data_IF_055253236237
#
_entry.id   IF_055253236237
#
_cell.length_a   1.000
_cell.length_b   1.000
_cell.length_c   1.000
_cell.angle_alpha   90.00
_cell.angle_beta   90.00
_cell.angle_gamma   90.00
#
_symmetry.space_group_name_H-M   'P 1'
#
loop_
_entity.id
_entity.type
_entity.pdbx_description
1 polymer ?
#
# COMPACT_ATOMS: atom_id res chain seq x y z
N UNK A 1 -52.70 6.83 -48.67
CA UNK A 1 -52.93 6.63 -47.23
C UNK A 1 -51.80 5.64 -46.62
N UNK A 2 -50.76 5.10 -47.41
CA UNK A 2 -49.56 4.46 -47.01
C UNK A 2 -48.27 5.39 -46.42
N UNK A 3 -48.67 6.31 -47.06
CA UNK A 3 -47.38 7.11 -46.16
C UNK A 3 -47.71 7.35 -44.77
N UNK A 4 -48.33 8.23 -44.59
CA UNK A 4 -48.95 8.29 -43.40
C UNK A 4 -48.86 7.56 -42.39
N UNK A 5 -49.23 6.00 -42.75
CA UNK A 5 -48.89 4.80 -42.34
C UNK A 5 -47.66 4.48 -42.17
N UNK A 6 -46.42 4.83 -42.37
CA UNK A 6 -45.19 4.80 -42.82
C UNK A 6 -44.55 5.31 -41.85
N UNK A 7 -44.91 7.26 -41.94
CA UNK A 7 -44.83 8.03 -40.58
C UNK A 7 -44.85 7.65 -39.80
N UNK A 8 -46.37 6.84 -39.21
CA UNK A 8 -46.97 6.21 -37.42
C UNK A 8 -45.93 5.43 -37.29
N UNK A 9 -45.48 4.38 -38.29
CA UNK A 9 -44.44 3.09 -37.63
C UNK A 9 -43.12 3.81 -37.38
N UNK A 10 -42.62 4.78 -37.99
CA UNK A 10 -41.60 5.11 -38.14
C UNK A 10 -41.51 5.82 -36.84
N UNK A 11 -42.36 6.51 -36.30
CA UNK A 11 -42.82 7.67 -35.14
C UNK A 11 -42.42 6.44 -33.81
N UNK A 12 -43.34 5.87 -34.02
CA UNK A 12 -43.59 4.56 -32.97
C UNK A 12 -42.26 3.66 -32.52
N UNK A 13 -41.34 3.44 -33.67
CA UNK A 13 -40.14 2.67 -33.54
C UNK A 13 -39.09 3.62 -32.53
N UNK A 14 -39.41 4.76 -33.32
CA UNK A 14 -38.71 5.82 -32.90
C UNK A 14 -38.72 6.13 -31.41
N UNK A 15 -40.42 6.23 -30.90
CA UNK A 15 -40.24 6.39 -29.72
C UNK A 15 -39.64 4.71 -28.57
N UNK A 16 -40.44 4.32 -28.90
CA UNK A 16 -39.44 2.89 -28.67
C UNK A 16 -37.92 2.78 -28.44
N UNK A 17 -37.54 2.79 -29.46
CA UNK A 17 -35.69 3.02 -29.38
C UNK A 17 -35.48 4.04 -28.21
N UNK A 18 -36.02 4.98 -28.17
CA UNK A 18 -35.63 6.38 -27.39
C UNK A 18 -35.99 5.69 -25.84
N UNK A 19 -36.99 4.86 -25.34
CA UNK A 19 -37.45 4.40 -24.70
C UNK A 19 -36.50 3.16 -23.83
N UNK A 20 -36.04 2.68 -24.82
CA UNK A 20 -35.24 1.53 -24.84
C UNK A 20 -33.68 1.91 -24.27
N UNK A 21 -32.91 2.67 -24.88
CA UNK A 21 -31.97 3.56 -24.71
C UNK A 21 -31.89 4.18 -23.55
N UNK A 22 -32.99 5.15 -22.71
CA UNK A 22 -33.51 5.35 -21.55
C UNK A 22 -33.42 4.68 -20.04
N UNK A 23 -33.58 2.85 -20.60
CA UNK A 23 -33.93 1.92 -19.58
C UNK A 23 -32.35 1.56 -19.72
N UNK A 24 -32.31 1.33 -21.04
CA UNK A 24 -30.50 0.53 -20.43
C UNK A 24 -29.34 1.43 -19.65
N UNK A 25 -29.58 3.13 -20.53
CA UNK A 25 -28.85 3.72 -19.60
C UNK A 25 -28.98 3.96 -18.10
N UNK A 26 -30.23 3.99 -17.53
CA UNK A 26 -30.51 3.35 -15.97
C UNK A 26 -30.20 2.19 -15.44
N UNK A 27 -30.47 1.14 -16.35
CA UNK A 27 -29.83 0.01 -16.20
C UNK A 27 -28.27 -0.45 -15.82
N UNK A 28 -27.77 0.37 -16.27
CA UNK A 28 -25.87 0.44 -16.38
C UNK A 28 -25.42 1.48 -15.24
N UNK A 29 -26.43 2.72 -14.91
CA UNK A 29 -26.01 2.85 -13.73
C UNK A 29 -26.04 2.50 -12.44
N UNK A 30 -27.46 1.04 -12.76
CA UNK A 30 -27.57 0.54 -11.52
C UNK A 30 -26.80 -0.89 -11.17
N UNK A 31 -26.12 -0.96 -12.32
CA UNK A 31 -25.53 -2.49 -12.26
C UNK A 31 -23.78 -1.62 -12.12
N UNK A 32 -23.45 -0.93 -12.52
CA UNK A 32 -22.02 -0.13 -11.62
C UNK A 32 -21.97 -0.06 -10.21
N UNK A 33 -23.37 0.79 -9.70
CA UNK A 33 -23.86 0.50 -8.37
C UNK A 33 -23.16 -0.62 -7.11
N UNK A 34 -24.38 -1.60 -7.95
CA UNK A 34 -24.25 -3.02 -7.10
C UNK A 34 -22.92 -3.47 -7.68
N UNK A 35 -22.09 -3.62 -8.69
CA UNK A 35 -21.15 -3.70 -9.14
C UNK A 35 -19.63 -3.58 -7.76
N UNK A 36 -20.16 -1.89 -7.57
CA UNK A 36 -19.22 -1.47 -6.91
C UNK A 36 -19.61 -1.68 -5.09
N UNK A 37 -20.68 -2.32 -5.20
CA UNK A 37 -21.31 -2.90 -3.62
C UNK A 37 -20.83 -4.43 -3.44
N UNK A 38 -20.80 -4.93 -4.41
CA UNK A 38 -20.79 -5.94 -4.48
C UNK A 38 -18.87 -6.34 -4.25
N UNK A 39 -18.26 -5.43 -4.68
CA UNK A 39 -16.63 -5.32 -4.59
C UNK A 39 -16.27 -5.15 -3.05
N UNK A 40 -16.57 -4.22 -2.61
CA UNK A 40 -17.05 -3.65 -1.36
C UNK A 40 -17.02 -5.12 -0.32
N UNK A 41 -18.80 -5.33 -0.34
CA UNK A 41 -18.43 -7.13 0.52
C UNK A 41 -17.73 -7.99 0.25
N UNK A 42 -17.42 -8.44 -1.00
CA UNK A 42 -16.33 -8.94 -1.26
C UNK A 42 -15.36 -8.60 -0.24
N UNK A 43 -14.24 -7.69 -0.49
CA UNK A 43 -13.55 -6.69 0.32
C UNK A 43 -13.51 -7.62 1.47
N UNK A 44 -15.13 -6.76 2.13
CA UNK A 44 -14.83 -7.01 3.79
C UNK A 44 -14.89 -8.21 4.17
N UNK A 45 -15.45 -9.66 3.26
CA UNK A 45 -15.63 -10.74 3.54
C UNK A 45 -14.46 -11.40 3.52
N UNK A 46 -13.49 -10.91 2.63
CA UNK A 46 -11.68 -11.39 2.51
C UNK A 46 -10.99 -10.69 3.78
N UNK A 47 -11.39 -9.38 3.90
CA UNK A 47 -10.71 -8.73 5.24
C UNK A 47 -11.62 -9.57 6.70
N UNK A 48 -12.46 -9.81 6.83
CA UNK A 48 -12.86 -10.63 8.16
C UNK A 48 -12.14 -11.61 8.07
N UNK A 49 -12.22 -12.91 6.82
CA UNK A 49 -11.34 -14.30 6.34
C UNK A 49 -9.80 -13.93 7.09
N UNK A 50 -9.63 -12.79 6.94
CA UNK A 50 -7.65 -12.60 7.01
C UNK A 50 -7.73 -11.50 8.17
N UNK A 51 -8.81 -10.96 8.89
CA UNK A 51 -8.54 -9.98 9.61
C UNK A 51 -7.25 -10.29 10.37
N UNK A 52 -7.35 -11.40 11.20
CA UNK A 52 -5.89 -12.19 12.31
C UNK A 52 -4.69 -11.61 11.69
N UNK A 53 -4.71 -11.68 10.48
CA UNK A 53 -3.42 -11.98 9.43
C UNK A 53 -3.07 -10.59 9.28
N UNK A 54 -4.17 -9.67 9.09
CA UNK A 54 -3.71 -8.07 8.82
C UNK A 54 -2.59 -7.70 10.78
N UNK A 55 -3.55 -8.31 11.90
CA UNK A 55 -2.94 -7.98 13.10
C UNK A 55 -1.93 -8.52 13.42
N UNK A 56 -1.82 -9.56 13.02
CA UNK A 56 -0.21 -10.42 12.86
C UNK A 56 0.76 -9.49 12.31
N UNK A 57 0.53 -9.28 11.47
CA UNK A 57 1.65 -8.18 10.45
C UNK A 57 1.67 -6.88 11.00
N UNK A 58 0.67 -5.86 11.77
CA UNK A 58 0.42 -5.05 12.25
C UNK A 58 1.17 -5.43 13.22
N UNK A 59 1.00 -6.38 14.63
CA UNK A 59 1.93 -6.29 15.66
C UNK A 59 3.36 -6.49 15.41
N UNK A 60 3.80 -7.33 14.38
CA UNK A 60 5.10 -7.91 14.09
C UNK A 60 5.94 -6.20 13.68
N UNK A 61 5.44 -5.23 12.94
CA UNK A 61 5.51 -4.33 12.19
C UNK A 61 5.54 -3.10 14.00
N UNK A 62 5.10 -3.09 15.08
CA UNK A 62 5.14 -2.33 15.41
C UNK A 62 6.25 -1.63 15.99
N UNK A 63 6.32 -0.49 15.77
CA UNK A 63 7.80 0.25 15.68
C UNK A 63 7.88 0.57 17.59
N UNK A 64 9.68 0.49 17.87
CA UNK A 64 9.70 0.69 19.42
C UNK A 64 9.30 1.67 20.08
N UNK A 65 9.43 2.77 19.06
CA UNK A 65 8.58 3.90 19.58
C UNK A 65 7.16 4.29 18.78
N UNK A 66 5.84 4.80 19.41
CA UNK A 66 4.48 4.74 18.71
C UNK A 66 5.11 6.09 17.76
N UNK A 67 4.78 5.75 16.21
CA UNK A 67 4.81 6.84 14.88
C UNK A 67 4.06 7.96 15.37
N UNK A 68 4.38 9.36 14.85
CA UNK A 68 3.41 10.34 15.29
C UNK A 68 2.15 10.47 14.86
N UNK A 69 1.36 11.31 15.24
CA UNK A 69 -0.20 11.07 14.15
C UNK A 69 -0.25 12.39 12.68
N UNK A 70 1.04 13.45 13.24
CA UNK A 70 1.78 14.08 12.08
C UNK A 70 1.87 13.72 11.29
N UNK A 71 2.14 14.36 9.60
CA UNK A 71 2.39 13.91 8.16
C UNK A 71 4.22 13.70 8.67
N UNK A 72 4.29 12.59 8.26
CA UNK A 72 5.92 12.52 8.36
C UNK A 72 7.02 12.86 7.59
N UNK A 73 6.71 13.53 6.64
CA UNK A 73 7.31 14.23 5.83
C UNK A 73 7.26 15.98 6.03
N UNK A 74 6.76 16.30 7.25
CA UNK A 74 7.10 17.95 7.73
C UNK A 74 8.06 18.00 8.52
N UNK A 75 8.78 16.99 9.11
CA UNK A 75 10.25 17.21 9.51
C UNK A 75 11.32 17.09 8.62
N UNK A 76 10.75 16.90 6.74
CA UNK A 76 11.97 16.39 6.38
C UNK A 76 12.97 17.90 5.57
N UNK A 77 14.26 17.85 5.08
CA UNK A 77 15.14 18.72 4.64
C UNK A 77 14.21 18.69 3.03
N UNK A 78 14.01 19.93 2.64
CA UNK A 78 13.74 19.96 1.01
C UNK A 78 14.76 20.82 0.46
N UNK A 79 14.56 20.66 -0.73
CA UNK A 79 15.54 21.87 -1.90
C UNK A 79 14.63 23.02 -2.06
N UNK A 80 15.10 23.83 -3.09
CA UNK A 80 14.56 25.28 -3.28
C UNK A 80 12.94 24.88 -4.18
N UNK A 81 13.03 23.75 -4.52
CA UNK A 81 11.69 23.38 -5.65
C UNK A 81 10.57 22.38 -4.84
N UNK A 82 11.25 22.37 -3.04
CA UNK A 82 9.99 21.40 -2.25
C UNK A 82 10.19 20.31 -2.48
N UNK A 83 10.95 19.64 -3.32
CA UNK A 83 11.47 18.03 -3.06
C UNK A 83 11.99 17.62 -2.05
N UNK A 84 11.91 16.42 -1.31
CA UNK A 84 12.62 16.11 -0.16
C UNK A 84 14.02 15.80 -0.82
N UNK A 85 15.33 15.85 0.06
CA UNK A 85 16.74 16.03 -0.54
C UNK A 85 17.24 14.58 0.07
N UNK A 86 17.63 14.24 -1.29
CA UNK A 86 17.92 12.42 -0.90
C UNK A 86 19.56 11.80 0.14
N UNK A 87 19.47 12.74 0.92
CA UNK A 87 20.17 12.80 2.67
C UNK A 87 19.82 11.69 3.44
N UNK A 88 20.95 11.14 4.47
CA UNK A 88 20.83 10.68 5.30
C UNK A 88 19.87 10.74 6.55
N UNK A 89 19.01 12.23 6.55
CA UNK A 89 18.58 12.70 8.21
C UNK A 89 17.29 12.12 7.21
N UNK A 90 17.19 12.71 5.84
CA UNK A 90 15.58 12.26 5.28
C UNK A 90 15.01 10.60 5.10
N UNK A 91 16.30 10.06 4.68
CA UNK A 91 16.20 8.81 4.51
C UNK A 91 15.98 7.92 5.99
N UNK A 92 16.33 8.22 6.78
CA UNK A 92 16.26 7.49 8.06
C UNK A 92 14.76 7.63 8.60
N UNK A 93 14.28 9.27 8.47
CA UNK A 93 13.18 9.58 8.88
C UNK A 93 12.03 8.36 8.25
N UNK A 94 12.13 8.94 6.67
CA UNK A 94 11.39 7.67 5.66
C UNK A 94 11.65 6.19 6.37
N UNK A 95 12.64 5.35 6.85
CA UNK A 95 12.74 4.40 7.76
C UNK A 95 12.00 4.40 9.13
N UNK A 96 12.11 5.25 9.33
CA UNK A 96 11.30 5.37 11.27
C UNK A 96 10.01 5.71 11.35
N UNK A 97 9.49 6.65 10.57
CA UNK A 97 8.43 7.42 10.64
C UNK A 97 7.44 7.05 9.48
N UNK A 98 8.07 6.33 8.24
CA UNK A 98 6.57 6.00 6.79
C UNK A 98 5.95 4.79 7.89
N UNK A 99 4.43 5.00 7.81
CA UNK A 99 3.95 3.60 8.25
C UNK A 99 4.51 2.37 7.44
N UNK A 100 4.26 2.42 6.47
CA UNK A 100 4.79 1.13 4.96
C UNK A 100 6.02 0.73 5.64
N UNK A 101 7.30 1.59 6.22
CA UNK A 101 8.60 1.09 6.34
C UNK A 101 9.07 1.41 8.32
N UNK A 102 8.13 1.90 8.84
CA UNK A 102 8.46 1.71 10.23
C UNK A 102 8.45 0.36 10.93
N UNK A 103 9.53 0.20 11.58
CA UNK A 103 9.03 -1.28 12.22
C UNK A 103 9.48 -2.47 11.48
N UNK A 104 9.91 -1.93 10.03
CA UNK A 104 9.69 -3.44 8.85
C UNK A 104 11.07 -3.81 9.41
N UNK A 105 12.09 -3.52 9.98
CA UNK A 105 13.48 -3.90 10.19
C UNK A 105 13.68 -3.96 11.56
N UNK A 106 14.22 -4.88 11.96
CA UNK A 106 14.91 -4.74 13.21
C UNK A 106 16.16 -5.17 13.38
N UNK A 107 17.07 -5.28 14.73
CA UNK A 107 18.18 -5.93 14.79
C UNK A 107 18.41 -7.00 16.23
N UNK A 108 18.41 -8.12 15.61
CA UNK A 108 18.36 -9.30 16.53
C UNK A 108 20.04 -9.18 17.41
N UNK A 109 19.69 -8.89 18.79
CA UNK A 109 20.51 -8.84 20.02
C UNK A 109 21.88 -10.42 19.84
N UNK A 110 20.88 -11.23 19.64
CA UNK A 110 21.35 -12.54 19.86
C UNK A 110 22.49 -13.16 18.59
N UNK A 111 21.84 -13.00 17.42
CA UNK A 111 22.44 -12.82 15.83
C UNK A 111 23.34 -12.14 15.42
N UNK A 112 23.34 -11.09 16.29
CA UNK A 112 24.06 -9.47 15.79
C UNK A 112 23.47 -9.45 14.49
N UNK A 113 22.67 -9.75 13.60
CA UNK A 113 22.01 -9.42 12.07
C UNK A 113 20.67 -8.78 12.30
N UNK A 114 20.94 -8.16 11.30
CA UNK A 114 19.42 -7.25 10.55
C UNK A 114 18.55 -8.17 10.21
N UNK A 115 17.06 -8.16 10.48
CA UNK A 115 15.87 -8.75 10.64
C UNK A 115 14.77 -8.18 9.85
N UNK A 116 14.30 -8.89 8.90
CA UNK A 116 13.24 -8.83 7.92
C UNK A 116 12.14 -9.35 8.77
N UNK A 117 11.25 -8.27 9.28
CA UNK A 117 10.11 -8.42 10.34
C UNK A 117 8.59 -8.74 9.73
N UNK A 118 8.87 -8.16 8.40
CA UNK A 118 7.19 -8.44 7.76
C UNK A 118 7.44 -8.14 6.13
N UNK A 119 6.98 -8.64 5.19
CA UNK A 119 6.61 -8.83 3.72
C UNK A 119 7.33 -6.86 3.53
N UNK A 120 8.32 -6.68 2.70
CA UNK A 120 8.62 -5.89 1.49
C UNK A 120 6.88 -4.56 1.14
N UNK A 121 6.64 -3.14 1.05
CA UNK A 121 5.62 -3.13 0.46
C UNK A 121 5.84 -3.39 -0.87
N UNK A 122 4.48 -3.69 -2.06
CA UNK A 122 4.48 -3.96 -3.10
C UNK A 122 5.12 -5.55 -3.17
N UNK A 123 5.75 -6.40 -2.25
CA UNK A 123 5.94 -7.94 -2.88
C UNK A 123 4.77 -8.57 -2.99
N UNK A 124 4.56 -9.83 -4.13
CA UNK A 124 3.10 -9.78 -3.75
C UNK A 124 2.78 -10.95 -3.08
N UNK A 125 4.06 -11.43 -1.54
CA UNK A 125 4.04 -12.63 -0.62
C UNK A 125 4.00 -11.67 0.18
N UNK A 126 3.08 -10.53 -0.40
CA UNK A 126 1.83 -9.78 1.36
C UNK A 126 0.76 -10.59 0.78
N UNK A 127 0.53 -11.52 -0.24
CA UNK A 127 -0.73 -12.72 -0.03
C UNK A 127 -0.41 -14.12 0.83
N UNK A 128 1.07 -13.82 0.80
CA UNK A 128 1.35 -15.18 1.25
C UNK A 128 1.23 -15.50 2.99
N UNK A 129 0.52 -16.35 3.48
CA UNK A 129 -0.24 -16.69 4.57
C UNK A 129 1.34 -16.58 5.87
N UNK A 130 2.53 -16.80 5.41
CA UNK A 130 3.57 -17.34 6.31
C UNK A 130 4.38 -16.25 6.22
N UNK A 131 4.51 -15.37 6.05
CA UNK A 131 6.26 -14.48 6.14
C UNK A 131 6.29 -14.45 7.50
N UNK A 132 7.48 -15.33 7.60
CA UNK A 132 8.48 -15.80 8.54
C UNK A 132 9.57 -14.63 8.36
N UNK A 133 9.75 -14.28 9.61
CA UNK A 133 10.88 -13.10 10.22
C UNK A 133 12.55 -13.84 9.91
N UNK A 134 13.41 -13.08 9.19
CA UNK A 134 14.22 -13.92 8.12
C UNK A 134 15.14 -12.48 7.98
N UNK A 135 16.87 -13.20 7.77
CA UNK A 135 17.78 -12.59 7.88
C UNK A 135 17.49 -10.98 6.65
N UNK A 136 18.32 -10.52 6.24
CA UNK A 136 18.09 -8.88 5.76
C UNK A 136 19.01 -9.27 4.65
N UNK A 137 18.76 -9.65 3.55
CA UNK A 137 19.31 -9.40 3.00
C UNK A 137 19.70 -8.26 1.34
N UNK A 138 20.36 -8.01 0.55
CA UNK A 138 21.02 -7.54 -0.93
C UNK A 138 19.70 -6.74 -1.41
N UNK A 139 18.65 -8.23 -1.66
CA UNK A 139 17.47 -7.84 -2.57
C UNK A 139 16.52 -6.98 -1.69
N UNK A 140 16.71 -7.20 -0.61
CA UNK A 140 15.55 -6.35 -0.15
C UNK A 140 15.96 -5.05 -0.01
N UNK A 141 17.21 -4.53 0.48
CA UNK A 141 17.51 -3.00 0.35
C UNK A 141 17.01 -2.75 -1.35
N UNK A 142 17.39 -3.79 -2.49
CA UNK A 142 17.04 -2.95 -3.54
C UNK A 142 15.93 -2.77 -3.80
N UNK A 143 14.64 -3.68 -2.96
CA UNK A 143 13.28 -3.41 -3.09
C UNK A 143 13.27 -2.59 -2.58
N UNK A 144 13.42 -2.05 -0.94
CA UNK A 144 12.86 -1.23 -0.51
C UNK A 144 13.66 0.08 -1.23
N UNK A 145 14.87 0.38 -1.89
CA UNK A 145 15.32 1.45 -2.86
C UNK A 145 14.30 1.70 -3.47
N UNK A 146 14.04 1.01 -4.05
CA UNK A 146 12.87 0.86 -5.66
C UNK A 146 11.55 1.89 -5.15
N UNK A 147 11.02 1.41 -3.56
CA UNK A 147 9.73 2.01 -2.87
C UNK A 147 10.51 3.34 -2.58
N UNK A 148 11.38 3.81 -2.15
CA UNK A 148 11.49 4.60 -1.56
C UNK A 148 11.69 5.96 -2.47
N UNK A 149 12.27 4.94 -3.90
CA UNK A 149 11.93 5.99 -5.19
C UNK A 149 10.97 6.53 -5.59
N UNK A 150 9.87 5.66 -5.84
CA UNK A 150 8.57 5.61 -6.06
C UNK A 150 7.57 6.44 -4.74
N UNK A 151 7.99 6.03 -3.69
CA UNK A 151 7.35 7.43 -2.95
C UNK A 151 7.47 8.46 -2.34
N UNK A 152 8.73 9.29 -3.30
CA UNK A 152 8.87 11.03 -3.83
C UNK A 152 10.09 11.02 -3.29
N UNK A 153 11.20 10.06 -3.31
CA UNK A 153 12.84 10.11 -3.30
C UNK A 153 14.20 9.45 -4.50
N UNK A 154 13.52 10.13 -5.89
CA UNK A 154 13.95 9.76 -6.83
C UNK A 154 15.10 9.38 -7.33
N UNK A 155 16.16 10.26 -6.41
CA UNK A 155 17.54 10.14 -6.21
C UNK A 155 18.50 9.45 -5.25
N UNK A 156 17.16 8.44 -4.47
CA UNK A 156 17.98 7.89 -3.19
C UNK A 156 19.30 7.12 -3.41
N UNK A 157 20.02 7.66 -2.82
CA UNK A 157 21.23 6.09 -3.21
C UNK A 157 21.25 4.98 -2.43
N UNK A 158 21.87 3.85 -2.86
CA UNK A 158 21.76 2.42 -2.35
C UNK A 158 22.59 2.36 -0.78
N UNK A 159 23.25 3.41 -0.84
CA UNK A 159 24.33 3.32 0.35
C UNK A 159 23.63 4.40 1.62
N UNK A 160 23.29 5.70 0.97
CA UNK A 160 22.23 6.23 2.41
C UNK A 160 21.15 5.61 2.46
N UNK A 161 20.56 5.20 1.80
CA UNK A 161 19.00 4.14 2.41
C UNK A 161 19.77 2.74 2.94
N UNK A 162 20.94 2.30 3.11
CA UNK A 162 21.41 1.28 3.75
C UNK A 162 21.75 1.54 4.99
N UNK A 163 22.63 3.05 4.70
CA UNK A 163 22.71 3.06 6.49
C UNK A 163 21.38 3.08 7.41
N UNK A 164 20.32 4.29 6.58
CA UNK A 164 19.12 4.28 7.33
C UNK A 164 18.82 3.34 8.01
N UNK A 165 18.23 2.35 7.00
CA UNK A 165 17.74 0.87 7.46
C UNK A 165 18.88 0.02 8.58
N UNK A 166 19.92 0.86 8.33
CA UNK A 166 20.81 -0.09 10.31
C UNK A 166 20.75 1.01 11.16
N UNK A 167 20.33 2.25 10.68
CA UNK A 167 19.75 2.61 11.82
C UNK A 167 18.40 2.66 12.68
N UNK A 168 17.63 2.36 12.08
CA UNK A 168 16.35 1.96 12.20
C UNK A 168 16.06 0.33 12.87
N UNK A 169 16.96 -0.53 12.24
CA UNK A 169 16.80 -1.86 12.71
C UNK A 169 17.72 -1.90 14.06
N UNK A 170 18.71 -0.61 14.11
CA UNK A 170 18.58 -0.57 16.28
C UNK A 170 18.33 0.01 16.84
N UNK A 171 17.38 1.15 16.23
CA UNK A 171 16.32 1.32 17.13
C UNK A 171 15.24 0.43 16.99
N UNK A 172 15.12 -0.35 16.27
CA UNK A 172 14.21 -1.57 16.87
C UNK A 172 14.73 -3.07 16.85
N UNK A 173 15.45 -2.88 18.33
CA UNK A 173 16.06 -4.00 18.79
C UNK A 173 15.10 -5.41 18.72
N UNK A 174 15.31 -6.46 19.02
CA UNK A 174 14.75 -7.49 19.25
C UNK A 174 15.47 -8.14 20.14
N UNK A 175 14.99 -8.37 21.73
CA UNK A 175 15.46 -8.88 22.68
C UNK A 175 15.80 -10.16 22.24
N UNK A 176 16.53 -11.23 23.75
CA UNK A 176 16.70 -12.38 22.97
C UNK A 176 15.56 -12.93 23.32
N UNK A 177 14.95 -13.31 22.40
CA UNK A 177 13.68 -15.06 22.65
C UNK A 177 13.32 -15.39 23.78
N UNK A 178 12.65 -15.48 24.79
CA UNK A 178 12.21 -15.77 25.32
C UNK A 178 11.31 -16.74 24.82
N UNK A 179 11.84 -18.29 24.82
CA UNK A 179 11.60 -19.41 24.49
C UNK A 179 9.91 -19.43 25.22
N UNK A 180 8.76 -18.84 24.68
CA UNK A 180 7.67 -19.40 25.36
C UNK A 180 7.14 -20.53 24.79
#
# INVERSE_FOLDING_TARGET
MDDERRERIDALLFRVHRTKLAFEARWQGRAEVLARRYQLHRFCAEYRKNHHRYQRIAAARKPARPVKDTDWREPMQHDELGLPLPNQYNAYLCMSECPELSGLVGYDLSTGRMMLKAPLPGDWRIDKPDFEMRAFCRDDLTALLVFVQAIGFPRMRRDTLFWAVRRAARFNELGPRHEG
#
